data_IF_873329399278
#
_entry.id   IF_873329399278
#
_cell.length_a   1.000
_cell.length_b   1.000
_cell.length_c   1.000
_cell.angle_alpha   90.00
_cell.angle_beta   90.00
_cell.angle_gamma   90.00
#
_symmetry.space_group_name_H-M   'P 1'
#
loop_
_entity.id
_entity.type
_entity.pdbx_description
1 polymer ?
#
# COMPACT_ATOMS: atom_id res chain seq x y z
N UNK A 1 30.73 39.22 12.48
CA UNK A 1 29.23 39.15 12.18
C UNK A 1 28.90 38.06 11.31
N UNK A 2 29.79 37.79 10.59
CA UNK A 2 29.51 37.16 9.25
C UNK A 2 29.40 35.02 9.25
N UNK A 3 30.46 35.01 10.10
CA UNK A 3 30.69 33.67 10.47
C UNK A 3 29.29 33.33 11.52
N UNK A 4 29.02 33.68 12.26
CA UNK A 4 27.50 33.19 13.01
C UNK A 4 26.22 33.22 11.70
N UNK A 5 26.23 33.75 10.81
CA UNK A 5 25.26 33.80 9.92
C UNK A 5 25.74 32.39 8.99
N UNK A 6 26.58 32.01 8.41
CA UNK A 6 27.26 31.15 7.97
C UNK A 6 26.84 29.61 8.82
N UNK A 7 27.30 29.41 10.40
CA UNK A 7 26.88 28.61 11.24
C UNK A 7 25.50 27.89 11.17
N UNK A 8 24.61 29.05 11.16
CA UNK A 8 23.17 29.11 11.67
C UNK A 8 22.66 28.56 9.87
N UNK A 9 22.68 29.05 9.18
CA UNK A 9 22.68 28.29 7.70
C UNK A 9 23.11 27.20 7.59
N UNK A 10 24.76 26.58 8.00
CA UNK A 10 24.68 25.64 7.83
C UNK A 10 24.27 24.63 8.98
N UNK A 11 23.45 24.77 10.51
CA UNK A 11 23.13 24.22 11.21
C UNK A 11 21.81 23.81 10.30
N UNK A 12 20.81 24.67 9.92
CA UNK A 12 19.91 25.13 9.34
C UNK A 12 19.37 23.89 8.17
N UNK A 13 20.72 23.92 7.04
CA UNK A 13 20.77 23.22 6.23
C UNK A 13 21.21 21.59 6.39
N UNK A 14 21.54 21.19 7.79
CA UNK A 14 21.54 19.96 8.21
C UNK A 14 20.33 19.33 8.64
N UNK A 15 19.16 20.33 9.47
CA UNK A 15 18.22 20.14 10.09
C UNK A 15 17.19 20.08 8.96
N UNK A 16 17.70 20.60 7.79
CA UNK A 16 16.64 20.38 7.15
C UNK A 16 16.73 19.31 6.32
N UNK A 17 18.05 18.99 5.54
CA UNK A 17 18.44 17.50 5.34
C UNK A 17 17.96 16.19 6.60
N UNK A 18 18.45 16.30 7.65
CA UNK A 18 16.92 15.21 8.35
C UNK A 18 15.98 14.98 8.42
N UNK A 19 15.14 16.44 8.39
CA UNK A 19 13.63 16.81 8.09
C UNK A 19 13.16 15.77 6.78
N UNK A 20 14.13 16.41 5.52
CA UNK A 20 13.93 16.12 4.21
C UNK A 20 14.14 14.65 3.65
N UNK A 21 14.96 13.99 4.61
CA UNK A 21 15.65 12.76 4.31
C UNK A 21 14.18 11.61 4.24
N UNK A 22 13.68 11.85 3.07
CA UNK A 22 12.40 11.34 2.55
C UNK A 22 12.15 9.81 3.22
N UNK A 23 11.34 9.59 4.22
CA UNK A 23 11.51 8.32 4.86
C UNK A 23 10.97 7.11 4.06
N UNK A 24 11.43 6.40 3.42
CA UNK A 24 11.30 5.32 2.76
C UNK A 24 10.22 4.13 3.47
N UNK A 25 9.58 4.39 2.56
CA UNK A 25 9.28 2.54 3.24
C UNK A 25 10.04 1.61 3.48
N UNK A 26 8.79 1.00 4.63
CA UNK A 26 9.72 -0.24 5.49
C UNK A 26 9.70 -1.14 4.38
N UNK A 27 11.11 -2.03 4.38
CA UNK A 27 11.40 -2.97 3.52
C UNK A 27 10.30 -4.56 3.42
N UNK A 28 9.90 -4.74 4.38
CA UNK A 28 8.79 -5.73 4.68
C UNK A 28 7.30 -5.26 4.38
N UNK A 29 6.65 -4.10 4.28
CA UNK A 29 5.62 -3.70 3.64
C UNK A 29 5.82 -3.14 2.80
N UNK A 30 6.98 -2.87 1.66
CA UNK A 30 7.08 -3.08 0.31
C UNK A 30 7.13 -4.39 -0.28
N UNK A 31 7.83 -5.28 0.41
CA UNK A 31 7.72 -6.52 -0.09
C UNK A 31 6.26 -7.42 0.35
N UNK A 32 5.57 -7.12 1.06
CA UNK A 32 3.74 -7.24 1.50
C UNK A 32 3.42 -7.15 0.12
N UNK A 33 3.23 -5.68 -0.15
CA UNK A 33 2.66 -4.66 -1.34
C UNK A 33 3.48 -5.59 -2.61
N UNK A 34 4.35 -5.39 -3.31
CA UNK A 34 5.02 -6.59 -4.54
C UNK A 34 4.10 -7.95 -4.30
N UNK A 35 3.99 -8.88 -2.99
CA UNK A 35 3.29 -9.81 -3.21
C UNK A 35 1.63 -9.55 -3.68
N UNK A 36 1.11 -8.88 -3.09
CA UNK A 36 -0.12 -8.52 -3.20
C UNK A 36 0.06 -8.10 -4.71
N UNK A 37 0.28 -7.39 -5.77
CA UNK A 37 0.74 -7.42 -6.87
C UNK A 37 0.44 -8.38 -7.44
N UNK A 38 1.37 -9.55 -7.67
CA UNK A 38 1.54 -11.08 -8.08
C UNK A 38 0.17 -11.87 -7.61
N UNK A 39 -0.57 -11.37 -6.73
CA UNK A 39 -1.14 -12.41 -6.42
C UNK A 39 -2.38 -12.03 -7.36
N UNK A 40 -2.50 -10.55 -7.50
CA UNK A 40 -3.81 -9.71 -8.28
C UNK A 40 -3.41 -10.62 -9.65
N UNK A 41 -2.09 -10.34 -10.10
CA UNK A 41 -1.56 -10.88 -11.61
C UNK A 41 -1.97 -12.28 -11.80
N UNK A 42 -1.83 -12.82 -10.61
CA UNK A 42 -2.12 -14.55 -11.45
C UNK A 42 -3.56 -14.44 -10.79
N UNK A 43 -4.38 -14.44 -10.06
CA UNK A 43 -5.41 -14.62 -10.31
C UNK A 43 -6.51 -14.22 -11.33
N UNK A 44 -6.16 -12.82 -11.72
CA UNK A 44 -6.77 -12.34 -13.04
C UNK A 44 -6.00 -12.82 -14.05
N UNK A 45 -5.46 -13.71 -14.40
CA UNK A 45 -4.74 -13.99 -15.65
C UNK A 45 -3.87 -12.94 -16.25
N UNK A 46 -2.98 -12.30 -15.61
CA UNK A 46 -1.63 -10.83 -15.75
C UNK A 46 -3.06 -10.11 -16.88
N UNK A 47 -4.11 -9.58 -16.19
CA UNK A 47 -5.03 -8.72 -17.03
C UNK A 47 -4.25 -7.37 -16.92
N UNK A 48 -4.34 -6.78 -18.16
CA UNK A 48 -3.84 -5.52 -18.41
C UNK A 48 -4.68 -4.04 -17.63
N UNK A 49 -5.40 -4.54 -17.19
CA UNK A 49 -6.45 -3.26 -15.96
C UNK A 49 -5.93 -3.46 -14.30
N UNK A 50 -4.94 -4.59 -14.46
CA UNK A 50 -4.20 -4.78 -12.86
C UNK A 50 -3.17 -4.51 -13.20
N UNK A 51 -2.07 -4.76 -14.18
CA UNK A 51 -0.96 -4.21 -14.46
C UNK A 51 -1.33 -2.45 -14.55
N UNK A 52 -2.51 -1.75 -15.09
CA UNK A 52 -2.16 -0.24 -15.44
C UNK A 52 -2.36 0.25 -14.13
N UNK A 53 -3.11 -0.50 -13.25
CA UNK A 53 -3.77 0.26 -11.89
C UNK A 53 -2.64 0.32 -11.14
N UNK A 54 -1.68 -1.03 -10.91
CA UNK A 54 -0.46 -1.14 -10.05
C UNK A 54 0.63 -1.08 -10.72
N UNK A 55 0.77 -0.37 -12.05
CA UNK A 55 1.74 -0.08 -12.92
C UNK A 55 3.25 0.71 -11.75
N UNK A 56 3.22 1.63 -10.98
CA UNK A 56 3.77 2.08 -10.08
C UNK A 56 4.60 0.97 -9.18
N UNK A 57 4.25 0.18 -9.24
CA UNK A 57 4.58 -1.05 -7.72
C UNK A 57 5.69 -1.91 -8.35
N UNK A 58 7.04 -1.29 -8.59
CA UNK A 58 8.05 -1.59 -9.11
C UNK A 58 9.04 -1.92 -8.17
N UNK A 59 9.41 -3.22 -8.58
CA UNK A 59 10.33 -4.09 -7.80
C UNK A 59 11.82 -3.34 -7.88
N UNK A 60 12.41 -2.16 -7.71
CA UNK A 60 13.49 -1.49 -8.18
C UNK A 60 14.10 -1.15 -6.87
N UNK A 61 15.53 -1.56 -6.27
CA UNK A 61 15.88 -1.25 -4.94
C UNK A 61 15.76 0.02 -3.99
N UNK A 62 15.60 1.24 -5.09
CA UNK A 62 15.46 2.77 -4.51
C UNK A 62 14.30 3.06 -4.79
N UNK A 63 12.88 2.45 -5.03
CA UNK A 63 11.40 2.65 -4.98
C UNK A 63 11.06 2.59 -3.64
N UNK A 64 10.46 3.92 -3.31
CA UNK A 64 9.96 4.45 -2.48
C UNK A 64 8.04 3.72 -2.56
N UNK A 65 7.72 2.81 -1.46
CA UNK A 65 6.22 2.34 -1.75
C UNK A 65 5.39 3.72 -1.44
N UNK A 66 5.59 4.44 -0.48
CA UNK A 66 4.82 5.41 -0.10
C UNK A 66 5.03 6.27 -1.74
N UNK A 67 4.92 6.38 -2.48
CA UNK A 67 4.94 7.50 -3.95
C UNK A 67 3.78 6.14 -4.78
N UNK A 68 3.97 5.01 -4.42
CA UNK A 68 3.36 4.17 -5.59
C UNK A 68 1.45 4.54 -5.21
N UNK A 69 0.88 4.93 -6.79
CA UNK A 69 -0.68 4.44 -6.69
C UNK A 69 -1.51 3.64 -5.78
N UNK A 70 -2.10 4.38 -5.09
CA UNK A 70 -3.26 3.83 -4.29
C UNK A 70 -2.35 3.06 -3.32
N UNK A 71 -1.25 3.91 -2.85
CA UNK A 71 -0.48 3.88 -1.26
C UNK A 71 -0.75 5.45 -0.51
N UNK A 72 -0.64 4.74 0.55
CA UNK A 72 -0.18 6.14 1.51
C UNK A 72 0.25 5.87 2.39
N UNK A 73 1.77 6.74 2.88
CA UNK A 73 2.00 6.33 4.35
C UNK A 73 1.58 7.13 5.22
N UNK A 74 1.66 6.76 6.27
CA UNK A 74 2.09 7.75 7.55
C UNK A 74 2.68 9.07 7.19
N UNK A 75 2.67 9.99 7.72
CA UNK A 75 3.96 11.42 7.71
C UNK A 75 4.99 11.27 8.32
N UNK A 76 4.60 10.63 9.78
CA UNK A 76 5.78 11.08 10.63
C UNK A 76 6.11 9.30 10.44
N UNK A 77 5.60 8.77 10.16
CA UNK A 77 6.61 6.88 10.32
C UNK A 77 7.11 6.58 9.31
N UNK A 78 6.44 6.73 7.87
CA UNK A 78 6.71 6.72 6.48
C UNK A 78 5.99 4.87 6.27
N UNK A 79 5.45 4.53 6.97
CA UNK A 79 4.55 3.17 6.95
C UNK A 79 3.12 3.35 6.05
N UNK A 80 3.09 2.34 5.63
CA UNK A 80 1.68 2.10 5.09
C UNK A 80 0.20 2.18 5.94
N UNK A 81 -0.11 3.54 5.41
CA UNK A 81 -1.45 3.44 6.45
C UNK A 81 -2.55 4.14 5.56
N UNK A 82 -2.86 3.56 4.45
CA UNK A 82 -3.94 3.47 3.78
C UNK A 82 -3.54 2.68 1.81
N UNK A 83 -4.65 1.79 1.82
CA UNK A 83 -4.14 1.06 0.75
C UNK A 83 -5.46 0.52 -0.25
N UNK A 84 -5.52 1.16 -1.38
CA UNK A 84 -6.76 1.07 -2.25
C UNK A 84 -6.68 -0.04 -3.43
N UNK A 85 -6.95 -0.72 -3.43
CA UNK A 85 -7.08 -2.32 -4.36
C UNK A 85 -8.71 -2.47 -4.72
N UNK A 86 -9.39 -1.23 -5.49
CA UNK A 86 -10.10 -0.55 -6.02
C UNK A 86 -10.06 -0.80 -7.49
N UNK A 87 -10.96 -1.47 -8.00
CA UNK A 87 -11.04 -1.24 -9.62
C UNK A 87 -9.74 -2.48 -10.46
N UNK A 88 -9.67 -3.17 -9.43
CA UNK A 88 -8.35 -4.65 -9.89
C UNK A 88 -9.32 -5.73 -10.48
N UNK A 89 -10.40 -5.89 -10.32
CA UNK A 89 -11.58 -6.68 -10.61
C UNK A 89 -11.75 -6.94 -12.11
N UNK A 90 -11.57 -7.93 -12.86
CA UNK A 90 -11.72 -7.91 -14.34
C UNK A 90 -12.96 -8.02 -15.38
N UNK A 91 -14.06 -9.02 -13.79
CA UNK A 91 -15.43 -8.95 -14.46
C UNK A 91 -15.49 -8.00 -15.18
N UNK A 92 -16.08 -7.58 -16.26
CA UNK A 92 -16.19 -6.34 -17.59
C UNK A 92 -17.07 -7.08 -18.50
N UNK A 93 -17.62 -8.63 -18.58
CA UNK A 93 -18.37 -8.80 -19.25
C UNK A 93 -19.55 -9.63 -18.96
N UNK A 94 -20.86 -8.58 -18.92
CA UNK A 94 -22.23 -8.85 -18.45
C UNK A 94 -22.59 -10.37 -19.28
N UNK A 95 -22.04 -11.00 -19.46
CA UNK A 95 -22.41 -12.34 -20.45
C UNK A 95 -21.52 -13.42 -20.47
N UNK A 96 -20.37 -13.51 -19.15
CA UNK A 96 -19.53 -15.10 -19.00
C UNK A 96 -20.55 -15.40 -17.90
N UNK A 97 -20.77 -16.67 -17.86
CA UNK A 97 -21.01 -17.51 -16.94
C UNK A 97 -19.94 -18.48 -16.12
N UNK A 98 -18.55 -17.19 -16.79
CA UNK A 98 -17.60 -18.24 -16.11
C UNK A 98 -17.00 -18.08 -14.70
N UNK A 99 -16.81 -18.59 -13.63
CA UNK A 99 -17.69 -18.59 -12.06
C UNK A 99 -16.16 -17.03 -11.77
N UNK A 100 -17.48 -16.02 -10.57
CA UNK A 100 -16.81 -15.60 -9.90
C UNK A 100 -14.90 -16.26 -9.37
N UNK A 101 -14.27 -15.61 -9.45
CA UNK A 101 -12.79 -15.68 -9.77
C UNK A 101 -12.80 -15.39 -7.47
N UNK A 102 -13.16 -16.65 -6.91
CA UNK A 102 -13.42 -17.26 -5.68
C UNK A 102 -11.84 -16.81 -5.10
N UNK A 103 -11.42 -15.81 -5.09
CA UNK A 103 -10.05 -15.62 -4.82
C UNK A 103 -10.66 -14.69 -3.71
N UNK A 104 -10.79 -15.38 -2.36
CA UNK A 104 -10.23 -15.13 -1.23
C UNK A 104 -8.98 -14.62 -0.88
N UNK A 105 -9.13 -13.31 -0.64
CA UNK A 105 -8.11 -12.57 -0.69
C UNK A 105 -8.18 -12.87 0.89
N UNK A 106 -6.81 -13.56 0.68
CA UNK A 106 -5.99 -13.92 2.51
C UNK A 106 -5.19 -13.08 3.08
N UNK A 107 -6.06 -12.84 4.53
CA UNK A 107 -5.72 -11.36 5.08
C UNK A 107 -4.64 -11.44 5.33
N UNK A 108 -4.02 -12.74 5.89
CA UNK A 108 -2.43 -12.70 6.65
C UNK A 108 -1.86 -12.18 5.29
N UNK A 109 -1.95 -11.19 4.17
CA UNK A 109 -0.62 -10.82 3.27
C UNK A 109 -0.80 -9.33 3.57
N UNK A 110 -1.34 -8.99 4.69
CA UNK A 110 -1.32 -7.53 5.34
C UNK A 110 -1.18 -7.81 6.50
N UNK A 111 -0.42 -8.37 7.38
CA UNK A 111 0.21 -8.81 8.39
C UNK A 111 1.76 -8.23 8.70
N UNK A 112 1.94 -7.52 7.61
CA UNK A 112 3.09 -6.95 7.57
C UNK A 112 2.69 -5.51 7.59
N UNK A 113 1.73 -4.85 6.94
CA UNK A 113 1.62 -3.25 7.63
C UNK A 113 0.69 -2.87 8.59
N UNK A 114 1.74 -2.22 9.83
CA UNK A 114 1.69 -2.16 11.20
C UNK A 114 0.95 -1.32 11.35
N UNK A 115 0.36 -0.12 10.82
CA UNK A 115 0.01 0.91 10.88
C UNK A 115 -1.17 1.31 9.99
N UNK A 116 -1.45 0.17 8.93
CA UNK A 116 -3.10 0.16 7.85
C UNK A 116 -3.87 0.51 8.62
N UNK A 117 -4.59 1.68 8.70
CA UNK A 117 -5.80 1.74 8.88
C UNK A 117 -7.11 1.92 7.77
N UNK A 118 -6.71 1.30 6.83
CA UNK A 118 -8.00 1.83 6.11
C UNK A 118 -7.29 1.07 4.68
N UNK A 119 -8.49 0.22 4.28
CA UNK A 119 -8.19 -1.11 2.84
C UNK A 119 -9.64 -0.92 2.49
N UNK A 120 -9.40 -0.77 1.01
CA UNK A 120 -10.37 -0.88 0.33
C UNK A 120 -10.27 -1.43 -1.22
N UNK A 121 -11.45 -1.94 -1.45
CA UNK A 121 -11.58 -3.42 -2.19
C UNK A 121 -12.35 -2.98 -3.83
N UNK A 122 -12.53 -3.54 -4.84
CA UNK A 122 -13.50 -3.31 -6.27
C UNK A 122 -14.52 -3.32 -5.47
N UNK A 123 -15.43 -4.01 -4.68
CA UNK A 123 -16.99 -4.81 -4.87
C UNK A 123 -17.42 -3.87 -3.52
N UNK A 124 -17.12 -2.47 -3.33
CA UNK A 124 -17.66 -1.36 -2.87
C UNK A 124 -17.31 -1.70 -1.05
N UNK A 125 -16.76 -3.34 -1.08
CA UNK A 125 -16.11 -3.14 0.94
C UNK A 125 -14.84 -2.46 0.92
N UNK A 126 -15.84 -1.17 1.66
CA UNK A 126 -14.85 -0.62 2.50
C UNK A 126 -14.24 -0.74 4.13
N UNK A 127 -13.15 -1.27 4.24
CA UNK A 127 -12.94 -1.36 5.46
C UNK A 127 -11.62 -0.38 6.42
N UNK A 128 -12.78 -0.23 7.60
CA UNK A 128 -11.62 0.56 8.30
C UNK A 128 -10.88 -0.47 8.95
N UNK A 129 -9.37 -0.50 9.23
CA UNK A 129 -8.67 -1.06 9.84
C UNK A 129 -8.31 -0.48 11.69
N UNK A 130 -9.65 -0.23 12.61
CA UNK A 130 -9.11 0.62 13.45
C UNK A 130 -8.57 -0.71 14.59
N UNK A 131 -6.77 0.05 15.35
CA UNK A 131 -5.82 -0.79 15.51
C UNK A 131 -6.85 -1.14 17.12
N UNK A 132 -7.19 -2.00 17.56
CA UNK A 132 -7.79 -2.47 18.76
C UNK A 132 -8.03 -4.68 18.70
N UNK A 133 -7.43 -4.99 19.17
CA UNK A 133 -7.99 -6.08 19.62
C UNK A 133 -9.01 -6.84 19.18
N UNK A 134 -9.29 -7.48 18.37
CA UNK A 134 -10.56 -8.14 17.94
C UNK A 134 -11.99 -7.37 17.05
N UNK A 135 -11.95 -8.23 16.15
CA UNK A 135 -13.17 -8.36 15.60
C UNK A 135 -13.28 -7.74 14.32
N UNK A 136 -13.25 -8.77 13.26
CA UNK A 136 -14.11 -8.72 12.06
C UNK A 136 -15.67 -8.73 11.95
N UNK A 137 -16.34 -7.66 11.06
CA UNK A 137 -17.42 -8.64 10.12
C UNK A 137 -17.57 -8.36 8.28
N UNK A 138 -17.96 -9.62 8.09
CA UNK A 138 -18.91 -9.86 7.19
C UNK A 138 -19.05 -11.20 6.53
N UNK A 139 -19.01 -12.27 7.35
CA UNK A 139 -19.37 -13.80 6.50
C UNK A 139 -18.14 -14.57 7.07
N UNK A 140 -18.37 -15.17 8.32
CA UNK A 140 -17.72 -16.65 9.30
C UNK A 140 -16.35 -17.02 8.21
N UNK A 141 -15.59 -16.79 9.10
CA UNK A 141 -14.27 -18.02 8.98
C UNK A 141 -13.03 -17.49 9.78
N UNK A 142 -12.81 -17.33 11.17
CA UNK A 142 -11.83 -17.23 11.94
C UNK A 142 -10.79 -16.53 11.44
N UNK A 143 -10.03 -15.29 11.13
CA UNK A 143 -8.94 -15.32 11.55
C UNK A 143 -8.49 -12.94 11.78
#
# INVERSE_FOLDING_TARGET
MEVGRLWVLMVSCMVLVQTLGTKCCVRQEREALLNIKTYFLTNYNDSLKVQKHLSSWVNESNSDCCWWNRVRCHPSSGRVSKLSLQELNVNNDEYSFGQPANGSIDFSMFQNFKELRSLTFSNGGFRSLENTAGSCHFGLANC
#
